data_IF_308656992740
#
_entry.id   IF_308656992740
#
_cell.length_a   1.000
_cell.length_b   1.000
_cell.length_c   1.000
_cell.angle_alpha   90.00
_cell.angle_beta   90.00
_cell.angle_gamma   90.00
#
_symmetry.space_group_name_H-M   'P 1'
#
loop_
_entity.id
_entity.type
_entity.pdbx_description
1 polymer ?
#
# COMPACT_ATOMS: atom_id res chain seq x y z
N UNK A 1 -34.53 -12.09 -22.75
CA UNK A 1 -34.08 -11.61 -21.43
C UNK A 1 -32.85 -11.35 -21.36
N UNK A 2 -32.57 -10.18 -21.21
CA UNK A 2 -31.42 -9.31 -21.10
C UNK A 2 -30.88 -9.30 -19.60
N UNK A 3 -29.90 -10.45 -19.44
CA UNK A 3 -29.47 -10.21 -18.22
C UNK A 3 -28.95 -8.67 -17.75
N UNK A 4 -29.49 -8.20 -16.61
CA UNK A 4 -28.79 -6.80 -16.23
C UNK A 4 -27.12 -7.25 -16.85
N UNK A 5 -26.40 -6.81 -16.90
CA UNK A 5 -25.02 -7.38 -16.72
C UNK A 5 -24.39 -6.67 -15.74
N UNK A 6 -24.22 -6.99 -14.62
CA UNK A 6 -23.49 -6.78 -13.30
C UNK A 6 -22.06 -6.09 -14.29
N UNK A 7 -21.31 -4.89 -14.20
CA UNK A 7 -20.09 -4.31 -15.03
C UNK A 7 -19.72 -3.84 -14.08
N UNK A 8 -18.21 -4.66 -13.54
CA UNK A 8 -17.38 -4.12 -13.39
C UNK A 8 -17.18 -2.08 -13.07
N UNK A 9 -17.07 -1.35 -12.42
CA UNK A 9 -16.93 0.40 -12.64
C UNK A 9 -15.18 0.55 -12.73
N UNK A 10 -14.11 -0.27 -13.89
CA UNK A 10 -13.18 -0.49 -13.22
C UNK A 10 -12.35 1.06 -13.42
N UNK A 11 -12.50 2.05 -14.25
CA UNK A 11 -12.11 3.42 -14.42
C UNK A 11 -12.60 4.20 -13.06
N UNK A 12 -14.20 3.61 -12.23
CA UNK A 12 -14.08 4.36 -11.07
C UNK A 12 -13.35 4.24 -9.96
N UNK A 13 -13.60 2.88 -9.75
CA UNK A 13 -12.30 2.06 -8.68
C UNK A 13 -10.84 2.54 -8.94
N UNK A 14 -10.61 2.89 -10.15
CA UNK A 14 -9.17 3.36 -10.24
C UNK A 14 -9.05 4.59 -10.30
N UNK A 15 -9.62 5.57 -10.45
CA UNK A 15 -9.30 7.07 -9.84
C UNK A 15 -9.45 7.49 -8.46
N UNK A 16 -10.60 6.14 -7.91
CA UNK A 16 -10.43 6.29 -6.38
C UNK A 16 -9.49 5.77 -5.68
N UNK A 17 -8.61 4.46 -5.98
CA UNK A 17 -7.73 4.65 -5.44
C UNK A 17 -6.57 5.21 -5.58
N UNK A 18 -6.48 5.44 -6.86
CA UNK A 18 -5.22 6.61 -7.17
C UNK A 18 -5.09 7.69 -6.06
N UNK A 19 -6.59 8.41 -6.10
CA UNK A 19 -6.92 9.43 -4.91
C UNK A 19 -6.27 8.96 -3.19
N UNK A 20 -7.07 7.87 -3.09
CA UNK A 20 -6.78 7.80 -1.43
C UNK A 20 -5.32 6.74 -1.15
N UNK A 21 -4.58 6.67 -2.21
CA UNK A 21 -3.21 6.98 -2.11
C UNK A 21 -2.46 7.86 -2.05
N UNK A 22 -2.42 8.93 -1.94
CA UNK A 22 -1.94 10.15 -2.36
C UNK A 22 -2.32 11.39 -0.83
N UNK A 23 -3.76 11.20 -1.04
CA UNK A 23 -4.73 12.14 0.61
C UNK A 23 -5.67 10.96 1.00
N UNK A 24 -5.57 11.33 2.13
CA UNK A 24 -6.75 10.44 3.08
C UNK A 24 -7.53 11.73 3.48
N UNK A 25 -8.74 11.84 3.53
CA UNK A 25 -9.54 12.88 4.77
C UNK A 25 -9.42 12.87 6.22
N UNK A 26 -10.11 13.35 7.01
CA UNK A 26 -9.48 13.10 8.23
C UNK A 26 -11.05 12.13 8.98
N UNK A 27 -11.60 11.12 8.16
CA UNK A 27 -12.52 9.95 8.77
C UNK A 27 -11.48 9.08 8.49
N UNK A 28 -10.49 8.89 8.05
CA UNK A 28 -9.23 7.81 8.70
C UNK A 28 -8.26 7.95 9.18
N UNK A 29 -8.58 8.98 10.50
CA UNK A 29 -7.97 9.17 11.51
C UNK A 29 -8.16 7.43 12.42
N UNK A 30 -8.96 7.18 12.35
CA UNK A 30 -9.21 5.77 13.25
C UNK A 30 -8.11 4.45 12.66
N UNK A 31 -7.81 4.63 11.57
CA UNK A 31 -6.84 3.93 10.49
C UNK A 31 -5.34 4.58 10.65
N UNK A 32 -5.00 4.98 11.50
CA UNK A 32 -3.30 6.10 11.35
C UNK A 32 -2.59 4.88 11.82
N UNK A 33 -3.06 4.04 12.77
CA UNK A 33 -2.08 2.88 13.53
C UNK A 33 -2.02 1.82 11.93
N UNK A 34 -2.89 1.86 10.92
CA UNK A 34 -3.06 0.97 9.91
C UNK A 34 -2.73 1.63 8.39
N UNK A 35 -2.03 2.28 8.45
CA UNK A 35 -1.65 2.75 7.37
C UNK A 35 -0.60 1.83 5.83
N UNK A 36 0.05 1.28 6.62
CA UNK A 36 0.59 -0.10 5.47
C UNK A 36 -0.74 -0.88 5.13
N UNK A 37 -1.55 -1.10 5.82
CA UNK A 37 -2.69 -1.49 5.26
C UNK A 37 -3.22 -1.16 4.31
N UNK A 38 -3.34 0.23 4.52
CA UNK A 38 -4.13 1.27 3.25
C UNK A 38 -3.51 1.46 1.97
N UNK A 39 -1.59 0.84 2.15
CA UNK A 39 -0.59 1.05 0.92
C UNK A 39 -1.25 -0.32 0.53
N UNK A 40 -1.81 -1.54 1.28
CA UNK A 40 -1.44 -3.24 0.79
C UNK A 40 -2.89 -3.13 -0.01
N UNK A 41 -3.70 -2.71 0.63
CA UNK A 41 -5.48 -2.57 0.25
C UNK A 41 -5.39 -1.42 -0.97
N UNK A 42 -5.03 -1.04 -1.27
CA UNK A 42 -4.79 -0.05 -2.20
C UNK A 42 -4.03 -0.38 -3.72
N UNK A 43 -2.62 -0.83 -3.58
CA UNK A 43 -2.03 -1.15 -4.35
C UNK A 43 -2.35 -2.66 -4.61
N UNK A 44 -2.85 -3.37 -4.06
CA UNK A 44 -3.46 -4.87 -4.40
C UNK A 44 -4.70 -4.98 -5.15
N UNK A 45 -5.47 -3.65 -4.79
CA UNK A 45 -6.73 -3.80 -5.95
C UNK A 45 -6.12 -2.91 -7.34
N UNK A 46 -5.81 -1.70 -7.08
CA UNK A 46 -4.97 -1.85 -8.37
C UNK A 46 -4.11 -2.82 -9.19
N UNK A 47 -3.64 -3.47 -8.32
CA UNK A 47 -2.85 -4.88 -9.02
C UNK A 47 -4.04 -5.97 -9.72
N UNK A 48 -4.89 -5.76 -8.55
CA UNK A 48 -5.80 -6.91 -9.57
C UNK A 48 -6.62 -6.14 -10.70
N UNK A 49 -6.87 -5.03 -10.50
CA UNK A 49 -7.59 -3.95 -11.70
C UNK A 49 -6.33 -4.01 -13.11
N UNK A 50 -4.97 -4.30 -13.07
CA UNK A 50 -4.25 -4.43 -14.12
C UNK A 50 -3.73 -3.20 -14.47
N UNK A 51 -3.85 -2.01 -13.34
CA UNK A 51 -3.42 -0.81 -13.27
C UNK A 51 -1.70 -0.35 -13.11
N UNK A 52 -0.98 0.11 -14.10
CA UNK A 52 0.64 0.31 -13.84
C UNK A 52 0.46 1.03 -13.16
N UNK A 53 1.32 0.91 -11.58
CA UNK A 53 1.80 1.82 -11.11
C UNK A 53 3.07 2.08 -11.72
N UNK A 54 3.17 3.90 -11.52
CA UNK A 54 4.45 4.66 -12.16
C UNK A 54 5.86 4.27 -10.68
N UNK A 55 6.72 4.61 -11.30
CA UNK A 55 7.96 4.37 -10.35
C UNK A 55 7.96 5.42 -9.63
N UNK A 56 7.90 6.51 -9.81
CA UNK A 56 7.78 7.30 -8.97
C UNK A 56 7.17 7.16 -7.41
N UNK A 57 5.89 6.84 -7.99
CA UNK A 57 4.45 6.41 -7.03
C UNK A 57 5.15 5.01 -6.03
N UNK A 58 5.89 4.66 -6.68
CA UNK A 58 6.73 3.43 -5.85
C UNK A 58 7.32 3.61 -5.14
N UNK A 59 8.54 3.94 -5.47
CA UNK A 59 9.50 5.18 -4.92
C UNK A 59 9.00 6.16 -3.55
N UNK A 60 8.04 6.49 -3.57
CA UNK A 60 7.31 7.60 -2.19
C UNK A 60 6.40 6.57 -2.04
N UNK A 61 5.88 5.51 -2.14
CA UNK A 61 5.40 4.36 -1.11
C UNK A 61 5.94 3.61 -0.51
N UNK A 62 7.60 3.17 -0.85
CA UNK A 62 8.45 2.28 -0.59
C UNK A 62 9.22 3.26 0.31
N UNK A 63 9.54 4.68 0.57
CA UNK A 63 9.75 5.70 1.46
C UNK A 63 9.43 6.09 2.53
N UNK A 64 7.77 5.81 2.19
CA UNK A 64 6.48 6.11 3.37
C UNK A 64 6.27 4.67 4.40
N UNK A 65 6.63 3.41 3.68
CA UNK A 65 6.99 2.25 4.42
C UNK A 65 8.36 2.12 5.14
N UNK A 66 9.14 2.45 4.66
CA UNK A 66 10.61 2.50 5.23
C UNK A 66 10.67 3.26 7.05
N UNK A 67 9.86 4.60 6.38
CA UNK A 67 9.98 5.50 8.39
C UNK A 67 8.92 5.08 8.32
N UNK A 68 7.87 3.80 8.15
CA UNK A 68 7.32 2.73 9.47
C UNK A 68 8.20 1.50 10.02
N UNK A 69 9.05 1.45 9.12
CA UNK A 69 10.03 0.53 9.61
C UNK A 69 10.76 0.73 11.28
N UNK A 70 10.64 -0.35 11.77
CA UNK A 70 11.94 0.01 13.26
C UNK A 70 13.13 -0.68 12.85
N UNK A 71 13.91 0.02 12.50
CA UNK A 71 15.04 -0.12 12.44
C UNK A 71 16.32 -0.91 13.35
N UNK A 72 15.54 -0.92 14.82
CA UNK A 72 16.39 -1.29 15.74
C UNK A 72 16.31 -2.70 16.32
N UNK A 73 14.54 -3.01 16.09
CA UNK A 73 14.20 -4.02 16.33
C UNK A 73 13.38 -5.02 15.76
N UNK A 74 13.25 -4.46 14.36
CA UNK A 74 12.77 -5.44 13.19
C UNK A 74 11.18 -4.84 13.24
N UNK A 75 10.59 -5.45 12.00
CA UNK A 75 9.48 -5.47 11.65
C UNK A 75 8.61 -3.67 11.40
N UNK A 76 7.18 -3.81 11.47
CA UNK A 76 6.60 -2.07 10.52
C UNK A 76 5.49 -2.26 11.55
N UNK A 77 5.89 -1.11 11.64
CA UNK A 77 4.69 -0.46 12.81
C UNK A 77 3.40 0.30 12.30
N UNK A 78 2.07 0.66 12.48
CA UNK A 78 0.72 1.38 12.05
C UNK A 78 1.04 2.42 11.23
N UNK A 79 2.37 3.37 11.34
CA UNK A 79 2.45 4.43 10.95
C UNK A 79 4.17 4.49 11.42
N UNK A 80 4.39 5.98 10.75
CA UNK A 80 6.24 6.33 11.24
C UNK A 80 6.63 6.51 13.35
N UNK A 81 7.02 5.62 13.49
CA UNK A 81 7.43 5.80 15.10
C UNK A 81 6.41 5.07 16.12
N UNK A 82 5.55 4.36 14.93
CA UNK A 82 4.96 3.30 15.99
C UNK A 82 5.59 2.33 16.42
N UNK A 83 5.17 1.53 17.11
CA UNK A 83 5.61 0.01 17.31
C UNK A 83 5.67 -0.98 16.71
N UNK A 84 6.48 -1.66 15.99
CA UNK A 84 6.28 -2.75 15.52
C UNK A 84 5.10 -3.79 15.60
N UNK A 85 4.55 -3.94 14.68
CA UNK A 85 3.31 -4.76 14.79
C UNK A 85 2.98 -5.64 13.90
N UNK A 86 2.59 -7.36 13.93
CA UNK A 86 2.58 -8.25 12.70
C UNK A 86 1.33 -8.27 11.74
N UNK A 87 0.12 -7.22 12.24
CA UNK A 87 -0.49 -6.80 11.30
C UNK A 87 0.08 -5.61 10.15
N UNK A 88 0.78 -5.02 10.17
CA UNK A 88 1.19 -3.80 9.73
C UNK A 88 2.75 -4.10 8.62
N UNK A 89 3.56 -5.21 9.60
CA UNK A 89 4.61 -5.62 8.51
C UNK A 89 4.06 -6.99 8.00
N UNK A 90 3.06 -7.61 7.81
CA UNK A 90 2.41 -8.50 7.02
C UNK A 90 2.32 -7.73 5.63
N UNK A 91 1.46 -5.93 5.59
CA UNK A 91 0.85 -5.36 4.95
C UNK A 91 1.85 -4.84 4.36
N UNK A 92 2.97 -4.20 5.15
CA UNK A 92 4.44 -3.19 4.62
C UNK A 92 4.99 -4.30 3.27
N UNK A 93 5.52 -5.84 3.92
CA UNK A 93 5.80 -6.61 2.89
C UNK A 93 5.24 -7.31 1.63
N UNK A 94 4.08 -7.32 1.81
CA UNK A 94 3.06 -7.70 0.73
C UNK A 94 3.12 -6.29 0.08
N UNK A 95 3.08 -4.81 0.48
CA UNK A 95 3.18 -3.87 -0.31
C UNK A 95 4.29 -3.90 -1.27
N UNK A 96 5.41 -4.15 -0.31
CA UNK A 96 6.85 -4.40 -1.04
C UNK A 96 7.01 -4.67 -2.31
N UNK A 97 6.48 -5.84 -2.07
CA UNK A 97 6.66 -7.31 -3.00
C UNK A 97 5.56 -6.84 -4.45
N UNK A 98 4.57 -5.70 -4.20
CA UNK A 98 3.96 -5.79 -5.40
C UNK A 98 5.08 -4.81 -6.47
N UNK A 99 4.94 -3.78 -5.55
CA UNK A 99 6.09 -2.70 -5.42
C UNK A 99 7.08 -2.61 -6.42
N UNK A 100 7.93 -4.46 -6.09
CA UNK A 100 9.25 -4.79 -6.27
C UNK A 100 8.57 -5.64 -7.83
N UNK A 101 7.55 -5.89 -8.72
CA UNK A 101 7.04 -6.02 -10.41
C UNK A 101 7.72 -4.83 -10.70
N UNK A 102 7.46 -3.30 -10.16
CA UNK A 102 7.93 -2.51 -11.06
C UNK A 102 9.17 -1.58 -10.82
N UNK A 103 9.34 -1.47 -9.62
CA UNK A 103 11.03 -0.85 -9.16
C UNK A 103 11.65 -2.24 -8.32
N UNK A 104 12.72 -2.62 -8.71
CA UNK A 104 13.38 -3.72 -8.01
C UNK A 104 14.01 -3.17 -6.80
N UNK A 105 14.60 -1.94 -6.50
CA UNK A 105 15.05 -1.89 -4.86
C UNK A 105 13.53 -1.43 -3.89
N UNK A 106 12.48 -1.44 -4.31
CA UNK A 106 11.66 -1.47 -3.31
C UNK A 106 12.05 -2.67 -2.45
N UNK A 107 12.62 -4.32 -2.60
CA UNK A 107 12.76 -5.15 -2.01
C UNK A 107 14.17 -4.45 -1.00
N UNK A 108 14.61 -4.17 -1.42
CA UNK A 108 15.85 -3.42 0.03
C UNK A 108 15.11 -2.70 0.84
N UNK A 109 14.56 -1.80 1.05
CA UNK A 109 13.44 -1.62 2.00
C UNK A 109 13.27 -2.36 3.41
N UNK A 110 12.89 -4.05 2.52
CA UNK A 110 12.67 -5.08 4.02
C UNK A 110 14.15 -5.08 4.44
N UNK A 111 14.35 -4.76 5.63
CA UNK A 111 15.49 -5.11 6.94
C UNK A 111 15.21 -6.40 6.76
N UNK A 112 16.35 -7.54 6.65
CA UNK A 112 16.27 -8.79 6.57
C UNK A 112 17.48 -9.31 7.41
N UNK A 113 18.37 -8.05 8.05
CA UNK A 113 19.47 -8.46 9.56
C UNK A 113 19.04 -8.47 10.63
#
# INVERSE_FOLDING_TARGET
MRLNKIKLLRSKHISYLKKGLLQLSDSYECLDASRPWLCYWILHSLELLNEPIPEEVCQQVANFLDKCQNHDTGGFGGGPGQLSHLAPTYAAVCSLCILGKYWLAAYDIINRS
#
